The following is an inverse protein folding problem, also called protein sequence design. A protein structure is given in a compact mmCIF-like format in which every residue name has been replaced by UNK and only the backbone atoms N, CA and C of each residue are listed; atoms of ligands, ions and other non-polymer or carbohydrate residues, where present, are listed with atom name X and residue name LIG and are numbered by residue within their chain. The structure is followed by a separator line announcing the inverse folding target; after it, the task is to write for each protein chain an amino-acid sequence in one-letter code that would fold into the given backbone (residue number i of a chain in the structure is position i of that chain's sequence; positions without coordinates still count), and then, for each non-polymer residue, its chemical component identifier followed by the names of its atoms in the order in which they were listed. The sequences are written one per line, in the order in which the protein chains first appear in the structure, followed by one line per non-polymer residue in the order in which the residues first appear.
data_IF_701618046183
#
_entry.id   IF_701618046183
#
_cell.length_a   1.000
_cell.length_b   1.000
_cell.length_c   1.000
_cell.angle_alpha   90.00
_cell.angle_beta   90.00
_cell.angle_gamma   90.00
#
_symmetry.space_group_name_H-M   'P 1'
#
loop_
_entity.id
_entity.type
_entity.pdbx_description
1 polymer ?
#
# COMPACT_ATOMS: atom_id res chain seq x y z
N UNK A 1 7.59 19.20 -13.82
CA UNK A 1 7.97 18.22 -13.84
C UNK A 1 7.12 17.31 -14.07
N UNK A 2 6.89 16.53 -15.74
CA UNK A 2 6.11 15.90 -15.85
C UNK A 2 6.78 14.23 -16.43
N UNK A 3 6.47 13.43 -15.25
CA UNK A 3 6.47 12.18 -14.77
C UNK A 3 5.73 11.00 -16.25
N UNK A 4 6.23 10.41 -16.54
CA UNK A 4 5.29 8.94 -16.93
C UNK A 4 5.46 7.50 -16.76
N UNK A 5 5.95 7.73 -15.74
CA UNK A 5 6.37 6.22 -15.03
C UNK A 5 6.46 5.92 -13.37
N UNK A 6 5.14 6.79 -12.69
CA UNK A 6 4.91 6.88 -11.72
C UNK A 6 4.22 5.12 -11.60
N UNK A 7 3.14 4.62 -11.63
CA UNK A 7 2.85 3.42 -11.28
C UNK A 7 3.35 2.43 -11.93
N UNK A 8 4.98 2.67 -12.45
CA UNK A 8 6.17 1.42 -12.91
C UNK A 8 6.95 1.81 -11.88
N UNK A 9 6.54 2.45 -11.12
CA UNK A 9 8.13 2.46 -9.83
C UNK A 9 9.25 3.78 -9.77
N UNK A 10 8.83 4.79 -10.57
CA UNK A 10 9.07 5.88 -10.53
C UNK A 10 10.45 6.37 -11.11
N UNK A 11 11.00 5.13 -12.16
CA UNK A 11 12.56 5.28 -12.08
C UNK A 11 12.69 6.78 -13.36
N UNK A 12 11.78 7.53 -13.62
CA UNK A 12 11.57 8.67 -14.15
C UNK A 12 11.98 9.82 -13.08
N UNK A 13 12.00 9.46 -12.00
CA UNK A 13 12.64 10.48 -10.62
C UNK A 13 13.42 10.37 -10.42
N UNK A 14 13.77 8.95 -10.14
CA UNK A 14 15.22 8.43 -9.78
C UNK A 14 16.63 9.03 -11.15
N UNK A 15 16.18 9.38 -12.55
CA UNK A 15 16.49 9.64 -13.44
C UNK A 15 16.80 11.35 -13.65
N UNK A 16 15.67 11.56 -12.83
CA UNK A 16 15.58 13.32 -12.73
C UNK A 16 16.48 13.77 -11.96
N UNK A 17 16.76 13.10 -10.60
CA UNK A 17 17.93 13.08 -9.21
C UNK A 17 19.17 12.77 -9.96
N UNK A 18 19.49 11.67 -10.75
CA UNK A 18 20.84 11.64 -11.21
C UNK A 18 21.22 12.52 -11.81
N UNK A 19 20.53 13.59 -12.31
CA UNK A 19 21.26 15.01 -13.28
C UNK A 19 20.92 16.16 -12.54
N UNK A 20 20.24 16.65 -11.10
CA UNK A 20 19.99 17.38 -10.86
C UNK A 20 19.38 17.19 -9.73
N UNK A 21 19.32 17.66 -8.07
CA UNK A 21 18.58 17.63 -6.94
C UNK A 21 17.31 18.47 -7.59
N UNK A 22 15.96 17.66 -6.67
CA UNK A 22 14.73 18.36 -6.50
C UNK A 22 14.79 19.64 -5.62
N UNK A 23 14.20 20.61 -6.31
CA UNK A 23 13.96 21.84 -5.29
C UNK A 23 13.68 21.47 -3.87
N UNK A 24 13.99 22.29 -3.10
CA UNK A 24 13.48 22.38 -1.17
C UNK A 24 12.04 22.09 -0.86
N UNK A 25 10.81 22.93 -2.31
CA UNK A 25 9.65 22.62 -1.82
C UNK A 25 9.48 22.03 -3.54
N UNK A 26 8.73 21.17 -3.16
CA UNK A 26 8.44 20.01 -3.86
C UNK A 26 6.40 20.14 -3.98
N UNK A 27 5.71 20.03 -4.99
CA UNK A 27 4.46 18.94 -4.68
C UNK A 27 4.27 18.42 -5.71
N UNK A 28 3.21 17.60 -5.49
CA UNK A 28 2.89 16.80 -6.74
C UNK A 28 1.20 17.03 -6.20
N UNK A 29 0.24 17.19 -7.38
CA UNK A 29 -0.97 16.80 -7.36
C UNK A 29 -1.62 15.48 -7.86
N UNK A 30 -0.82 14.86 -7.28
CA UNK A 30 -1.53 13.55 -7.23
C UNK A 30 -1.09 12.58 -5.50
N UNK A 31 -2.33 13.35 -5.16
CA UNK A 31 -3.36 12.69 -3.76
C UNK A 31 -4.08 13.34 -3.02
N UNK A 32 -4.58 13.38 -1.79
CA UNK A 32 -5.41 13.73 -1.45
C UNK A 32 -5.59 15.42 -0.84
N UNK A 33 -6.13 16.11 -0.76
CA UNK A 33 -6.19 17.33 -0.02
C UNK A 33 -6.57 16.64 1.22
N UNK A 34 -6.39 17.50 2.51
CA UNK A 34 -5.31 19.13 2.38
C UNK A 34 -3.89 19.14 2.26
N UNK A 35 -3.24 17.99 2.73
CA UNK A 35 -1.39 17.96 2.83
C UNK A 35 -1.20 16.62 3.04
N UNK A 36 -0.84 16.21 1.97
CA UNK A 36 -0.40 14.80 2.39
C UNK A 36 0.90 14.47 2.64
N UNK A 37 1.25 15.23 3.66
CA UNK A 37 2.88 15.06 4.27
C UNK A 37 3.95 13.99 4.83
N UNK A 38 2.39 12.93 4.68
CA UNK A 38 3.57 11.58 5.04
C UNK A 38 3.35 10.22 4.55
N UNK A 39 4.04 9.21 3.73
CA UNK A 39 3.71 8.57 3.30
C UNK A 39 4.20 7.37 3.81
N UNK A 40 3.44 6.19 4.11
CA UNK A 40 4.06 4.94 4.96
C UNK A 40 5.24 4.30 4.02
N UNK A 41 6.51 3.81 5.22
CA UNK A 41 6.97 2.76 4.17
C UNK A 41 6.43 1.67 3.89
N UNK A 42 6.96 0.88 2.66
CA UNK A 42 6.18 -0.52 2.34
C UNK A 42 7.31 -1.92 1.80
N UNK A 43 6.75 -2.76 1.93
CA UNK A 43 7.55 -3.99 1.70
C UNK A 43 6.79 -4.95 0.95
N UNK A 44 6.99 -5.30 -0.24
CA UNK A 44 6.50 -6.63 -1.12
C UNK A 44 7.73 -7.79 -0.94
N UNK A 45 6.59 -8.64 -0.53
CA UNK A 45 7.60 -9.51 -0.54
C UNK A 45 7.26 -10.76 -0.94
N UNK A 46 7.56 -12.01 -1.81
CA UNK A 46 7.72 -13.03 -2.14
C UNK A 46 8.11 -13.92 -1.39
N UNK A 47 7.34 -15.18 -1.07
CA UNK A 47 8.13 -16.60 -0.75
C UNK A 47 7.55 -18.01 -1.21
N UNK A 48 8.00 -19.10 -0.90
CA UNK A 48 7.66 -20.13 -1.56
C UNK A 48 8.36 -21.49 -0.35
N UNK A 49 7.23 -22.43 -0.42
CA UNK A 49 7.68 -23.76 0.13
C UNK A 49 7.66 -25.07 -0.85
N UNK A 50 8.33 -26.14 -0.46
CA UNK A 50 7.61 -27.26 -1.27
C UNK A 50 6.29 -28.08 -0.83
N UNK A 51 5.32 -28.19 -1.49
CA UNK A 51 4.01 -28.43 -1.57
C UNK A 51 3.59 -29.87 -2.29
N UNK A 52 3.29 -30.54 -1.15
CA UNK A 52 2.48 -31.61 -1.24
C UNK A 52 1.25 -32.05 -0.62
N UNK A 53 -0.20 -32.35 -0.58
CA UNK A 53 -1.18 -32.57 -0.23
C UNK A 53 -1.60 -33.82 -0.71
N UNK A 54 -2.73 -34.61 -0.40
CA UNK A 54 -3.29 -35.74 -1.10
C UNK A 54 -4.44 -35.59 -1.14
N UNK A 55 -4.99 -34.40 -0.90
CA UNK A 55 -6.38 -33.91 -1.05
C UNK A 55 -6.57 -32.76 -2.14
N UNK A 56 -5.22 -31.58 -1.56
CA UNK A 56 -5.29 -30.25 -2.18
C UNK A 56 -4.29 -30.43 -3.98
N UNK A 57 -4.83 -30.30 -4.67
CA UNK A 57 -4.27 -30.36 -5.86
C UNK A 57 -3.82 -29.08 -6.71
N UNK A 58 -3.86 -27.92 -6.33
CA UNK A 58 -4.08 -26.73 -7.25
C UNK A 58 -5.03 -25.63 -6.19
N UNK A 59 -3.75 -24.47 -5.82
CA UNK A 59 -4.26 -23.65 -5.43
C UNK A 59 -4.37 -21.94 -5.94
N UNK A 60 -4.92 -21.22 -6.38
CA UNK A 60 -4.92 -20.05 -7.02
C UNK A 60 -5.87 -18.68 -6.59
N UNK A 61 -5.05 -18.21 -6.11
CA UNK A 61 -5.51 -16.75 -5.01
C UNK A 61 -4.53 -15.65 -5.19
N UNK A 62 -4.98 -14.59 -5.78
CA UNK A 62 -4.39 -13.67 -5.75
C UNK A 62 -3.93 -13.39 -7.08
N UNK A 63 -4.00 -12.22 -7.76
CA UNK A 63 -2.69 -12.15 -8.86
C UNK A 63 -2.10 -11.07 -8.76
N UNK A 64 -2.08 -9.83 -8.09
CA UNK A 64 -1.53 -8.75 -7.95
C UNK A 64 -0.70 -8.78 -6.69
N UNK A 65 0.04 -7.84 -6.07
CA UNK A 65 0.58 -7.96 -4.64
C UNK A 65 0.23 -7.26 -3.87
N UNK A 66 -0.09 -5.79 -4.36
CA UNK A 66 -0.91 -4.82 -3.61
C UNK A 66 -2.82 -4.68 -3.64
N UNK A 67 -3.10 -5.92 -3.96
CA UNK A 67 -4.29 -6.22 -3.89
C UNK A 67 -5.07 -7.03 -3.19
N UNK A 68 -5.92 -7.01 -2.13
CA UNK A 68 -6.51 -8.10 -1.20
C UNK A 68 -7.69 -8.72 -2.14
N UNK A 69 -7.09 -10.35 -2.75
CA UNK A 69 -7.62 -11.19 -3.38
C UNK A 69 -9.32 -11.00 -2.80
N UNK A 70 -10.27 -11.13 -4.04
CA UNK A 70 -11.84 -11.25 -3.96
C UNK A 70 -11.69 -12.87 -4.14
N UNK A 71 -10.95 -13.73 -4.70
CA UNK A 71 -11.56 -14.94 -5.17
C UNK A 71 -10.13 -15.79 -4.76
N UNK A 72 -10.26 -16.92 -4.04
CA UNK A 72 -9.12 -18.00 -3.97
C UNK A 72 -9.69 -19.61 -4.62
N UNK A 73 -9.27 -19.72 -6.01
CA UNK A 73 -10.04 -21.05 -6.70
C UNK A 73 -9.12 -22.48 -5.83
N UNK A 74 -9.86 -23.66 -5.22
CA UNK A 74 -8.85 -24.56 -5.05
C UNK A 74 -9.77 -25.81 -5.70
N UNK A 75 -8.60 -26.42 -6.28
CA UNK A 75 -8.79 -28.05 -6.87
C UNK A 75 -8.57 -28.89 -5.68
N UNK A 76 -9.04 -29.95 -6.06
CA UNK A 76 -8.91 -31.23 -5.12
C UNK A 76 -8.65 -32.50 -6.09
N UNK A 77 -7.93 -33.24 -5.68
CA UNK A 77 -7.35 -34.24 -5.86
C UNK A 77 -7.83 -35.43 -6.55
N UNK A 78 -9.47 -35.33 -6.43
CA UNK A 78 -10.56 -35.99 -6.48
C UNK A 78 -11.74 -35.47 -8.11
N UNK A 79 -10.71 -34.29 -8.52
CA UNK A 79 -11.27 -33.32 -9.12
C UNK A 79 -12.36 -32.50 -9.24
N UNK A 80 -12.53 -32.65 -7.89
CA UNK A 80 -13.60 -30.98 -7.60
C UNK A 80 -13.18 -29.93 -7.73
N UNK A 81 -13.73 -28.88 -7.25
CA UNK A 81 -13.29 -27.59 -7.51
C UNK A 81 -14.45 -26.56 -6.27
N UNK A 82 -13.25 -26.02 -5.72
CA UNK A 82 -13.74 -24.79 -4.46
C UNK A 82 -13.71 -23.54 -5.10
N UNK A 83 -14.58 -22.72 -4.99
CA UNK A 83 -14.26 -20.81 -5.13
C UNK A 83 -14.63 -20.47 -4.02
N UNK A 84 -13.85 -19.71 -3.28
CA UNK A 84 -13.85 -19.16 -2.33
C UNK A 84 -13.86 -17.69 -2.85
N UNK A 85 -15.05 -16.91 -1.75
CA UNK A 85 -15.11 -15.66 -2.85
C UNK A 85 -15.05 -14.62 -1.54
N UNK A 86 -14.29 -13.01 -1.69
CA UNK A 86 -14.10 -12.09 -0.88
C UNK A 86 -14.70 -11.01 -1.50
N UNK A 87 -14.02 -9.67 -1.16
CA UNK A 87 -13.72 -8.52 -1.95
C UNK A 87 -12.61 -7.83 -1.81
N UNK A 88 -12.21 -7.57 -3.34
CA UNK A 88 -10.90 -6.97 -3.25
C UNK A 88 -11.09 -5.65 -2.74
N UNK A 89 -10.01 -4.92 -2.23
CA UNK A 89 -9.43 -3.56 -1.42
C UNK A 89 -8.05 -3.26 -1.75
N UNK A 90 -7.72 -2.12 -2.02
CA UNK A 90 -6.10 -1.87 -1.77
C UNK A 90 -4.95 -2.21 -0.51
N UNK A 91 -4.01 -2.84 -0.80
CA UNK A 91 -2.96 -3.10 0.06
C UNK A 91 -3.10 -2.52 1.29
N UNK A 92 -2.90 -1.21 0.83
CA UNK A 92 -2.34 -0.37 1.81
C UNK A 92 -3.79 -0.10 3.07
N UNK A 93 -5.38 -0.50 2.30
CA UNK A 93 -6.68 -0.48 3.26
C UNK A 93 -7.33 -1.91 2.94
N UNK A 94 -6.41 -3.12 3.74
CA UNK A 94 -7.14 -4.54 3.53
C UNK A 94 -8.09 -4.31 4.28
N UNK A 95 -8.41 -3.45 5.85
CA UNK A 95 -9.70 -3.34 5.96
C UNK A 95 -11.08 -3.30 5.25
N UNK A 96 -11.03 -2.68 4.56
CA UNK A 96 -12.00 -2.22 3.64
C UNK A 96 -12.53 -3.18 2.33
N UNK A 97 -11.50 -4.85 2.76
CA UNK A 97 -11.14 -5.64 1.54
C UNK A 97 -12.04 -6.78 2.75
N UNK A 98 -12.24 -7.84 2.08
CA UNK A 98 -12.79 -9.60 2.70
C UNK A 98 -11.75 -10.59 1.82
N UNK A 99 -10.47 -10.77 2.28
CA UNK A 99 -9.58 -11.63 1.83
C UNK A 99 -9.85 -13.19 1.72
N UNK A 100 -10.50 -13.62 0.42
CA UNK A 100 -10.44 -14.78 0.01
C UNK A 100 -9.43 -16.08 -0.07
N UNK A 101 -7.84 -15.65 0.09
CA UNK A 101 -7.27 -16.24 0.63
C UNK A 101 -6.86 -16.46 2.03
N UNK A 102 -7.18 -15.75 3.03
CA UNK A 102 -6.55 -16.14 4.48
C UNK A 102 -8.06 -16.70 4.98
N UNK A 103 -9.61 -16.71 4.26
CA UNK A 103 -10.51 -17.16 4.24
C UNK A 103 -10.04 -18.87 4.15
N UNK A 104 -9.59 -19.10 2.97
CA UNK A 104 -9.03 -20.58 2.37
C UNK A 104 -8.27 -20.90 3.37
N UNK A 105 -6.97 -20.27 3.91
CA UNK A 105 -6.29 -20.74 5.06
C UNK A 105 -6.69 -21.17 6.39
N UNK A 106 -7.40 -20.52 6.44
CA UNK A 106 -7.96 -20.56 7.81
C UNK A 106 -9.14 -22.01 7.96
N UNK A 107 -9.67 -21.97 6.87
CA UNK A 107 -11.18 -23.41 6.25
C UNK A 107 -9.83 -24.72 6.51
N UNK A 108 -8.69 -24.36 5.73
CA UNK A 108 -8.01 -25.62 5.11
C UNK A 108 -6.37 -25.60 6.45
N UNK A 109 -6.89 -25.16 7.39
CA UNK A 109 -5.52 -25.36 8.23
C UNK A 109 -5.00 -26.17 8.88
N UNK A 110 -5.83 -27.23 9.53
CA UNK A 110 -5.42 -28.13 9.34
C UNK A 110 -5.47 -29.55 8.24
N UNK A 111 -5.20 -29.34 7.13
CA UNK A 111 -5.01 -30.48 6.84
C UNK A 111 -3.53 -30.94 6.07
N UNK A 112 -2.96 -29.22 6.38
CA UNK A 112 -1.73 -29.08 5.56
C UNK A 112 -0.72 -28.40 6.50
N UNK A 113 0.39 -28.71 6.62
CA UNK A 113 0.84 -28.03 7.88
C UNK A 113 1.80 -26.61 7.55
N UNK A 114 2.34 -26.24 6.11
CA UNK A 114 2.30 -24.88 5.42
C UNK A 114 1.16 -24.41 5.82
N UNK A 115 -0.33 -24.54 5.08
CA UNK A 115 -1.47 -24.09 5.66
C UNK A 115 -1.84 -23.55 6.92
N UNK A 116 -1.35 -24.45 8.02
CA UNK A 116 -1.48 -24.24 9.32
C UNK A 116 -0.84 -23.06 9.57
N UNK A 117 0.73 -22.54 8.71
CA UNK A 117 2.10 -22.31 9.58
C UNK A 117 1.11 -20.65 9.39
N UNK A 118 0.35 -20.64 7.78
CA UNK A 118 -0.26 -19.63 7.07
C UNK A 118 -1.57 -18.69 7.81
N UNK A 119 -1.77 -19.93 8.50
CA UNK A 119 -3.32 -19.26 9.04
C UNK A 119 -2.90 -19.07 10.41
N UNK A 120 -1.81 -19.17 11.21
CA UNK A 120 -1.05 -18.97 12.27
C UNK A 120 -0.30 -17.61 12.52
N UNK A 121 0.21 -17.08 10.74
CA UNK A 121 1.07 -15.82 10.68
C UNK A 121 -0.01 -15.00 10.19
N UNK A 122 -1.30 -14.99 9.35
CA UNK A 122 -2.16 -14.05 8.95
C UNK A 122 -3.62 -14.61 9.32
N UNK A 123 -4.18 -14.42 10.59
CA UNK A 123 -5.63 -14.78 10.45
C UNK A 123 -6.28 -14.14 10.22
N UNK A 124 -7.53 -14.41 9.61
CA UNK A 124 -8.46 -14.19 8.65
C UNK A 124 -9.51 -13.03 9.46
N UNK A 125 -8.88 -11.99 8.77
CA UNK A 125 -10.05 -10.64 9.41
C UNK A 125 -8.53 -9.76 10.29
N UNK A 126 -7.31 -10.15 10.37
CA UNK A 126 -6.07 -9.52 10.98
C UNK A 126 -5.86 -8.30 9.63
N UNK A 127 -5.60 -7.48 10.21
CA UNK A 127 -5.18 -6.28 8.91
C UNK A 127 -3.95 -5.74 9.12
N UNK A 128 -3.24 -6.12 10.71
CA UNK A 128 -1.88 -5.35 10.97
C UNK A 128 -0.74 -6.03 10.66
N UNK A 129 -0.57 -7.25 11.24
CA UNK A 129 0.06 -8.57 11.07
C UNK A 129 1.00 -8.67 12.05
N UNK A 130 -0.24 -8.27 13.61
CA UNK A 130 0.43 -8.58 14.78
C UNK A 130 0.95 -10.08 15.00
N UNK A 131 0.02 -10.95 14.43
CA UNK A 131 0.45 -12.04 14.40
C UNK A 131 1.93 -12.84 14.01
N UNK A 132 2.31 -12.23 12.47
CA UNK A 132 3.66 -12.01 12.47
C UNK A 132 4.97 -11.47 13.22
N UNK A 133 4.49 -10.78 14.48
CA UNK A 133 5.00 -10.36 15.29
C UNK A 133 5.50 -8.50 15.03
N UNK A 134 4.35 -8.26 14.01
CA UNK A 134 4.32 -6.92 13.63
C UNK A 134 3.27 -6.18 14.56
N UNK A 135 2.00 -4.84 13.81
CA UNK A 135 1.54 -4.60 14.40
C UNK A 135 1.84 -2.90 15.18
N UNK A 136 2.80 -2.65 14.73
CA UNK A 136 3.10 -0.96 15.20
C UNK A 136 2.45 -0.05 14.85
N UNK A 137 2.64 0.73 15.20
CA UNK A 137 1.63 2.17 15.25
C UNK A 137 2.55 3.21 15.85
N UNK A 138 2.25 4.54 15.23
CA UNK A 138 2.91 5.96 15.84
C UNK A 138 1.57 6.74 15.67
N UNK A 139 2.23 7.97 16.09
CA UNK A 139 0.47 9.18 16.55
C UNK A 139 0.44 9.73 14.86
N UNK A 140 1.74 9.38 13.93
CA UNK A 140 1.06 10.81 12.75
C UNK A 140 1.22 9.36 11.19
N UNK A 141 1.81 8.66 11.92
CA UNK A 141 1.32 7.52 10.44
C UNK A 141 0.04 6.75 10.49
N UNK A 142 -0.07 6.29 12.07
CA UNK A 142 -1.09 5.13 12.15
C UNK A 142 -0.30 4.03 12.09
N UNK A 143 -1.23 2.87 12.33
CA UNK A 143 -1.52 1.62 12.11
C UNK A 143 -0.84 1.34 11.13
N UNK A 144 0.39 0.42 11.43
CA UNK A 144 0.48 0.08 10.03
C UNK A 144 -0.48 -1.41 9.45
N UNK A 145 -0.41 -1.29 7.77
CA UNK A 145 -1.28 -2.97 7.12
C UNK A 145 -0.06 -4.30 6.93
N UNK A 146 -0.57 -5.16 6.97
CA UNK A 146 0.01 -6.11 6.51
C UNK A 146 -0.84 -7.29 5.72
N UNK A 147 -0.67 -7.75 4.86
CA UNK A 147 -1.57 -8.72 4.07
C UNK A 147 -1.35 -9.56 3.08
N UNK A 148 -1.67 -10.97 3.63
CA UNK A 148 -1.35 -11.75 2.46
C UNK A 148 -2.39 -11.70 1.37
N UNK A 149 -1.86 -11.37 -0.06
CA UNK A 149 -2.36 -11.30 -1.09
C UNK A 149 -2.22 -12.11 -2.62
N UNK A 150 -1.60 -13.13 -1.92
CA UNK A 150 -1.15 -14.09 -2.98
C UNK A 150 -0.93 -15.52 -2.60
N UNK A 151 -1.62 -16.47 -2.90
CA UNK A 151 -1.12 -17.99 -2.46
C UNK A 151 -1.63 -18.74 -3.82
N UNK A 152 -0.56 -19.48 -4.41
CA UNK A 152 -0.19 -20.53 -5.78
C UNK A 152 0.29 -21.48 -5.45
N UNK A 153 -0.37 -22.88 -6.30
CA UNK A 153 0.92 -23.94 -5.90
C UNK A 153 1.17 -23.74 -7.49
N UNK A 154 2.17 -24.00 -7.84
CA UNK A 154 2.97 -24.19 -9.08
C UNK A 154 4.28 -25.20 -8.86
N UNK A 155 4.50 -25.79 -9.82
CA UNK A 155 5.55 -26.74 -9.92
C UNK A 155 6.03 -27.61 -8.44
N UNK A 156 4.77 -27.92 -7.79
CA UNK A 156 5.42 -28.68 -6.99
C UNK A 156 5.27 -27.77 -5.49
N UNK A 157 5.35 -26.44 -5.67
CA UNK A 157 6.06 -25.57 -4.88
C UNK A 157 4.83 -24.87 -4.15
N UNK A 158 4.29 -24.08 -3.16
CA UNK A 158 3.33 -23.54 -2.50
C UNK A 158 3.88 -22.05 -2.96
N UNK A 159 3.89 -21.03 -3.64
CA UNK A 159 3.89 -19.73 -3.62
C UNK A 159 3.22 -18.42 -2.88
N UNK A 160 3.86 -17.55 -2.07
CA UNK A 160 2.94 -16.48 -1.59
C UNK A 160 3.16 -15.32 -1.97
N UNK A 161 2.41 -14.27 -1.88
CA UNK A 161 2.91 -12.91 -1.81
C UNK A 161 1.99 -12.22 -0.51
N UNK A 162 2.93 -10.94 -0.17
CA UNK A 162 2.65 -9.83 0.92
C UNK A 162 2.96 -8.73 0.82
N UNK A 163 1.75 -7.88 1.03
CA UNK A 163 1.82 -6.17 1.06
C UNK A 163 2.10 -6.23 2.46
N UNK A 164 2.83 -5.21 2.91
CA UNK A 164 2.70 -4.04 4.09
C UNK A 164 3.15 -3.25 3.78
N UNK A 165 2.57 -2.13 4.47
CA UNK A 165 2.66 -0.24 5.06
C UNK A 165 2.67 -0.22 6.18
N UNK A 166 4.16 0.27 6.92
CA UNK A 166 4.50 0.20 7.66
C UNK A 166 4.78 1.58 8.65
N UNK A 167 4.90 1.88 9.67
CA UNK A 167 4.84 3.56 10.33
C UNK A 167 6.14 3.93 10.19
N UNK A 168 6.33 5.42 10.12
CA UNK A 168 7.90 6.11 10.23
C UNK A 168 8.32 6.11 10.65
N UNK A 169 8.29 5.66 12.46
CA UNK A 169 8.95 5.15 13.02
C UNK A 169 9.90 3.56 13.07
N UNK A 170 10.02 3.17 12.15
CA UNK A 170 10.27 2.14 11.65
C UNK A 170 10.71 1.91 9.91
N UNK A 171 11.96 1.06 10.53
CA UNK A 171 12.82 0.96 8.79
C UNK A 171 11.99 -0.51 8.11
N UNK A 172 12.66 -0.15 7.50
CA UNK A 172 12.67 -1.38 6.11
C UNK A 172 13.60 -3.06 6.33
N UNK A 173 14.45 -2.23 7.06
CA UNK A 173 15.33 -3.22 7.38
C UNK A 173 14.40 -4.00 8.82
N UNK A 174 14.35 -3.22 9.81
CA UNK A 174 13.35 -3.79 10.71
C UNK A 174 11.99 -4.66 10.72
N UNK A 175 11.40 -4.27 9.64
CA UNK A 175 10.21 -4.70 8.85
C UNK A 175 10.27 -6.43 8.30
N UNK A 176 11.07 -6.20 7.56
CA UNK A 176 11.45 -6.92 6.68
C UNK A 176 12.23 -7.77 7.36
N UNK A 177 12.65 -7.81 8.41
CA UNK A 177 14.08 -8.98 9.33
C UNK A 177 12.79 -9.32 10.08
N UNK A 178 11.35 -9.18 10.81
CA UNK A 178 10.58 -9.51 11.26
C UNK A 178 9.93 -10.57 10.60
N UNK A 179 9.20 -9.73 9.40
CA UNK A 179 8.39 -10.71 8.43
C UNK A 179 9.26 -12.40 7.86
N UNK A 180 10.68 -12.22 8.10
CA UNK A 180 11.01 -13.10 7.22
C UNK A 180 11.42 -14.35 8.43
N UNK A 181 11.83 -13.88 9.28
CA UNK A 181 12.29 -14.53 10.55
C UNK A 181 10.55 -15.45 11.08
N UNK A 182 9.40 -14.63 10.39
CA UNK A 182 8.37 -15.36 10.82
C UNK A 182 8.12 -16.49 10.21
N UNK A 183 7.98 -16.09 8.40
CA UNK A 183 7.90 -16.95 7.71
C UNK A 183 8.90 -18.41 7.60
N UNK A 184 9.92 -17.80 8.06
CA UNK A 184 11.21 -19.01 8.07
C UNK A 184 10.60 -20.07 9.35
N UNK A 185 10.16 -19.61 10.42
CA UNK A 185 9.58 -20.22 11.40
C UNK A 185 8.39 -21.36 11.01
N UNK A 186 7.91 -21.16 9.80
CA UNK A 186 6.70 -21.86 9.72
C UNK A 186 7.31 -22.86 8.36
N UNK A 187 8.50 -22.76 7.90
CA UNK A 187 8.93 -23.40 6.63
C UNK A 187 9.04 -22.85 5.41
N UNK A 188 8.50 -21.56 5.25
CA UNK A 188 9.00 -20.83 4.41
C UNK A 188 10.43 -20.62 3.81
N UNK A 189 10.53 -19.77 1.96
CA UNK A 189 11.77 -19.26 2.34
C UNK A 189 10.82 -18.14 1.46
N UNK A 190 12.05 -16.82 2.01
CA UNK A 190 11.77 -15.42 1.31
C UNK A 190 12.49 -15.81 -0.11
N UNK A 191 12.15 -15.48 -1.11
CA UNK A 191 12.13 -15.61 -2.68
C UNK A 191 12.59 -14.61 -3.20
N UNK A 192 11.67 -12.94 -2.93
CA UNK A 192 12.30 -11.75 -3.38
C UNK A 192 11.31 -10.85 -2.09
N UNK A 193 12.42 -9.37 -1.62
CA UNK A 193 11.80 -8.83 -1.28
C UNK A 193 12.07 -7.65 -1.45
N UNK A 194 11.08 -6.31 -1.98
CA UNK A 194 11.22 -5.44 -2.74
C UNK A 194 10.72 -3.76 -1.07
N UNK A 195 11.13 -3.03 -1.03
CA UNK A 195 10.40 -2.29 -0.07
C UNK A 195 11.32 -0.61 -0.30
N UNK A 196 10.46 -0.03 0.13
CA UNK A 196 10.67 1.85 0.45
C UNK A 196 10.39 2.24 1.73
N UNK A 197 11.83 3.13 2.14
CA UNK A 197 11.46 3.69 3.52
C UNK A 197 10.19 4.69 3.50
N UNK A 198 9.83 4.98 4.74
CA UNK A 198 8.96 5.74 4.86
C UNK A 198 8.80 7.55 4.59
N UNK A 199 8.23 7.87 3.72
CA UNK A 199 8.38 9.34 3.77
C UNK A 199 7.67 10.47 4.72
N UNK A 200 8.09 11.30 5.04
CA UNK A 200 7.28 12.17 6.33
C UNK A 200 7.91 13.85 5.93
N UNK A 201 7.08 14.81 5.97
CA UNK A 201 7.96 16.19 5.88
C UNK A 201 7.33 16.89 7.25
N UNK A 202 7.32 17.55 8.33
CA UNK A 202 7.25 18.30 8.85
C UNK A 202 6.30 18.77 8.80
N UNK A 203 5.07 18.98 9.64
CA UNK A 203 3.70 19.17 9.71
C UNK A 203 4.08 20.83 10.02
N UNK A 204 4.59 21.32 10.77
CA UNK A 204 5.15 22.61 11.44
C UNK A 204 6.21 24.02 10.34
N UNK A 205 6.69 23.18 9.40
CA UNK A 205 7.51 23.90 8.75
C UNK A 205 6.75 24.59 7.56
N UNK A 206 7.48 25.82 6.74
CA UNK A 206 6.51 27.22 5.78
C UNK A 206 6.12 26.69 5.03
N UNK A 207 6.29 25.43 4.56
CA UNK A 207 5.96 25.22 3.36
C UNK A 207 4.39 24.54 3.17
N UNK A 208 4.73 23.03 4.44
CA UNK A 208 3.08 22.70 4.66
C UNK A 208 2.40 23.81 5.33
N UNK A 209 2.89 24.37 5.81
CA UNK A 209 1.64 25.54 6.46
C UNK A 209 1.19 26.29 5.68
N UNK A 210 2.17 26.76 4.38
CA UNK A 210 1.70 27.37 3.39
C UNK A 210 0.65 26.73 2.66
N UNK A 211 1.04 25.97 2.01
CA UNK A 211 -0.25 24.55 1.53
C UNK A 211 -1.60 24.58 2.48
N UNK A 212 -1.57 24.31 3.80
CA UNK A 212 -2.70 23.98 4.51
C UNK A 212 -3.51 26.12 4.57
N UNK A 213 -2.74 26.85 4.74
CA UNK A 213 -3.70 27.77 4.78
C UNK A 213 -4.00 28.30 3.26
N UNK A 214 -3.27 28.26 2.03
CA UNK A 214 -4.12 28.01 1.02
C UNK A 214 -5.43 27.26 0.65
N UNK A 215 -5.29 25.86 1.33
CA UNK A 215 -6.26 25.01 1.44
C UNK A 215 -7.89 25.90 2.22
N UNK A 216 -7.39 26.28 3.35
CA UNK A 216 -8.21 26.92 4.53
C UNK A 216 -8.84 28.53 3.75
N UNK A 217 -8.21 28.99 3.27
CA UNK A 217 -8.51 30.39 1.80
C UNK A 217 -9.76 29.92 1.45
N UNK A 218 -9.21 28.68 0.43
CA UNK A 218 -10.17 28.36 -0.83
C UNK A 218 -11.85 27.44 0.03
N UNK A 219 -11.42 26.76 1.25
CA UNK A 219 -12.12 25.70 1.23
C UNK A 219 -12.93 26.07 2.41
N UNK A 220 -12.52 27.10 2.82
CA UNK A 220 -13.41 28.08 4.32
C UNK A 220 -13.31 26.95 5.76
N UNK A 221 -12.71 25.89 5.38
CA UNK A 221 -12.27 25.39 6.57
C UNK A 221 -10.62 24.88 7.34
N UNK A 222 -10.83 24.93 8.06
CA UNK A 222 -9.15 24.49 8.78
C UNK A 222 -8.47 23.00 8.25
N UNK A 223 -7.63 22.87 7.21
CA UNK A 223 -7.12 21.83 6.83
C UNK A 223 -6.15 21.32 7.94
N UNK A 224 -5.70 19.78 7.56
CA UNK A 224 -4.36 19.25 8.69
C UNK A 224 -4.17 18.17 7.34
N UNK A 225 -2.75 17.81 8.19
CA UNK A 225 -1.92 17.03 7.27
C UNK A 225 -2.37 15.09 7.41
N UNK A 226 -2.47 14.80 6.66
CA UNK A 226 -2.78 13.19 6.49
C UNK A 226 -1.83 12.54 6.24
N UNK A 227 -1.47 11.23 6.30
CA UNK A 227 -0.97 9.96 6.06
C UNK A 227 -1.60 8.94 5.73
N UNK A 228 -0.78 8.26 4.44
CA UNK A 228 -1.38 7.52 3.55
C UNK A 228 -0.33 6.11 3.25
N UNK A 229 -1.22 4.88 3.16
CA UNK A 229 -0.20 3.95 2.27
C UNK A 229 0.64 3.82 1.27
N UNK A 230 -0.24 4.74 0.41
CA UNK A 230 0.09 4.81 -0.71
C UNK A 230 1.31 5.96 -1.27
N UNK A 231 1.91 5.31 -2.45
CA UNK A 231 3.41 6.25 -2.83
C UNK A 231 3.35 7.15 -3.72
N UNK A 232 3.51 8.42 -4.17
CA UNK A 232 3.36 9.20 -5.40
C UNK A 232 5.41 9.68 -5.56
N UNK A 233 5.29 10.83 -6.70
CA UNK A 233 5.91 11.04 -6.82
C UNK A 233 6.92 11.80 -5.73
N UNK A 234 6.39 11.94 -4.97
CA UNK A 234 7.68 12.76 -4.00
C UNK A 234 7.97 12.06 -3.00
N UNK A 235 7.79 10.89 -2.81
CA UNK A 235 7.93 9.98 -1.96
C UNK A 235 9.74 9.86 -1.96
N UNK A 236 10.15 9.87 -3.22
CA UNK A 236 11.63 9.80 -3.17
C UNK A 236 12.46 11.35 -3.30
N UNK A 237 11.57 12.25 -2.76
CA UNK A 237 12.19 13.59 -2.58
C UNK A 237 12.29 14.02 -1.21
N UNK A 238 13.18 15.16 -0.70
CA UNK A 238 13.23 15.22 0.82
C UNK A 238 12.72 15.89 1.43
N UNK A 239 11.88 16.85 0.76
CA UNK A 239 10.74 17.99 1.26
C UNK A 239 9.28 17.99 0.34
N UNK A 240 9.17 16.86 -0.91
CA UNK A 240 8.06 17.18 -1.16
C UNK A 240 7.09 16.36 -0.43
N UNK A 241 5.54 17.14 -0.85
CA UNK A 241 4.42 16.36 -0.41
C UNK A 241 3.19 16.63 -1.42
N UNK A 242 2.40 15.72 -1.14
CA UNK A 242 1.40 15.16 -2.19
C UNK A 242 0.29 16.47 -1.76
N UNK A 243 -0.24 17.55 -2.71
CA UNK A 243 -1.59 18.31 -2.83
C UNK A 243 -2.80 18.39 -3.22
N UNK A 244 -3.51 17.79 -3.03
CA UNK A 244 -4.74 17.44 -3.86
C UNK A 244 -3.95 16.54 -5.14
N UNK A 245 -4.75 16.11 -6.05
CA UNK A 245 -6.02 16.68 -6.46
C UNK A 245 -7.43 16.03 -6.27
N UNK A 246 -7.44 15.18 -5.32
CA UNK A 246 -8.62 14.27 -4.67
C UNK A 246 -9.38 14.96 -3.32
N UNK A 247 -10.44 15.31 -3.42
CA UNK A 247 -11.51 15.39 -1.97
C UNK A 247 -11.30 13.98 -1.61
N UNK A 248 -11.34 13.82 -0.05
CA UNK A 248 -12.03 12.43 0.41
C UNK A 248 -13.45 12.33 0.75
N UNK A 249 -14.27 13.15 0.27
CA UNK A 249 -15.48 12.72 0.20
C UNK A 249 -16.31 13.05 -1.45
N UNK A 250 -15.39 12.85 -1.89
CA UNK A 250 -15.65 12.38 -3.46
C UNK A 250 -14.95 11.25 -4.06
N UNK A 251 -15.99 10.45 -4.67
CA UNK A 251 -15.71 8.97 -5.42
C UNK A 251 -15.54 9.46 -7.14
N UNK A 252 -14.58 9.34 -7.33
CA UNK A 252 -13.55 9.61 -9.06
C UNK A 252 -13.50 8.16 -9.66
N UNK A 253 -13.62 7.13 -9.04
CA UNK A 253 -13.28 5.56 -9.45
C UNK A 253 -12.01 5.92 -9.69
N UNK A 254 -10.97 6.43 -9.01
CA UNK A 254 -9.46 6.41 -9.26
C UNK A 254 -9.11 4.52 -8.90
N UNK A 255 -8.52 4.08 -10.06
CA UNK A 255 -8.00 2.64 -10.57
C UNK A 255 -8.93 1.94 -11.45
N UNK A 256 -10.28 2.29 -11.11
CA UNK A 256 -11.49 1.67 -12.21
C UNK A 256 -12.03 2.15 -13.34
N UNK A 257 -12.99 1.67 -13.79
CA UNK A 257 -13.14 2.15 -15.51
C UNK A 257 -14.65 3.56 -14.98
N UNK A 258 -14.47 4.22 -15.92
CA UNK A 258 -14.67 5.35 -15.80
C UNK A 258 -14.27 6.37 -15.10
N UNK A 259 -12.89 6.16 -14.71
CA UNK A 259 -12.73 7.56 -13.63
C UNK A 259 -12.34 8.65 -14.07
N UNK A 260 -12.76 9.71 -13.13
CA UNK A 260 -13.56 11.02 -13.77
C UNK A 260 -12.86 12.31 -12.81
N UNK A 261 -13.00 13.36 -13.19
CA UNK A 261 -12.98 14.51 -11.83
C UNK A 261 -14.32 15.15 -12.38
N UNK A 262 -15.00 16.07 -11.32
CA UNK A 262 -15.93 16.75 -11.38
C UNK A 262 -15.43 18.01 -12.41
N UNK A 263 -16.14 19.03 -13.08
CA UNK A 263 -16.09 20.27 -13.53
C UNK A 263 -15.51 21.79 -12.22
N UNK A 264 -16.48 21.26 -11.17
CA UNK A 264 -16.42 21.69 -10.24
C UNK A 264 -14.85 21.36 -9.36
N UNK A 265 -14.72 20.15 -9.24
CA UNK A 265 -13.66 20.04 -8.11
C UNK A 265 -12.19 20.36 -9.29
N UNK A 266 -12.50 20.16 -10.47
CA UNK A 266 -11.35 20.67 -11.59
C UNK A 266 -10.77 22.36 -11.36
N UNK A 267 -11.92 22.82 -11.59
CA UNK A 267 -11.89 24.17 -11.34
C UNK A 267 -11.72 25.17 -9.55
N UNK A 268 -11.97 24.21 -8.59
CA UNK A 268 -11.33 24.13 -7.53
C UNK A 268 -9.86 24.15 -7.63
N UNK A 269 -9.49 22.93 -7.79
CA UNK A 269 -8.04 22.52 -7.97
C UNK A 269 -7.14 23.57 -9.03
N UNK A 270 -7.50 23.61 -10.24
CA UNK A 270 -6.89 25.08 -10.90
C UNK A 270 -6.86 26.82 -9.46
N UNK A 271 -7.84 26.66 -8.95
CA UNK A 271 -7.68 27.97 -7.83
C UNK A 271 -6.41 27.39 -6.59
N UNK A 272 -6.95 26.96 -6.15
CA UNK A 272 -5.91 25.98 -5.36
C UNK A 272 -4.48 26.19 -5.64
N UNK A 273 -4.17 25.39 -6.87
CA UNK A 273 -2.63 25.54 -7.20
C UNK A 273 -2.13 27.06 -7.79
N UNK A 274 -2.82 27.72 -8.17
CA UNK A 274 -2.28 29.12 -8.91
C UNK A 274 -2.46 29.68 -7.61
N UNK A 275 -3.16 29.96 -6.33
CA UNK A 275 -2.64 30.48 -4.85
C UNK A 275 -1.50 29.70 -3.82
N UNK A 276 -1.32 28.39 -4.52
CA UNK A 276 -0.25 27.79 -3.94
C UNK A 276 1.14 28.59 -4.66
N UNK A 277 0.70 28.28 -5.89
CA UNK A 277 2.32 28.66 -6.31
C UNK A 277 2.47 30.40 -6.26
N UNK A 278 1.36 31.22 -6.17
CA UNK A 278 1.48 32.41 -5.86
C UNK A 278 2.03 32.75 -4.34
N UNK A 279 1.17 31.93 -3.16
CA UNK A 279 1.80 31.96 -2.41
C UNK A 279 3.67 31.86 -1.87
N UNK A 280 3.73 30.47 -2.58
CA UNK A 280 5.17 30.29 -2.11
C UNK A 280 6.37 31.10 -3.57
N UNK A 281 5.73 31.61 -4.68
CA UNK A 281 6.97 32.07 -5.18
C UNK A 281 6.57 33.61 -5.25
N UNK A 282 5.94 33.92 -4.68
CA UNK A 282 5.60 35.91 -4.76
C UNK A 282 6.79 36.35 -2.92
N UNK A 283 6.79 37.35 -3.47
CA UNK A 283 8.23 38.11 -2.35
C UNK A 283 7.19 39.01 -1.67
#
# INVERSE_FOLDING_TARGET
IFGGNEEGGCEDMEYYESKQPFPEMVFTPDGSFPVLNCEKGMVHLTFSAEFSDDKIAEINGGSVINAIPDKCIVKFADGSEKVIRGKSSHGSRPENGDNAVTKFVAEYKNENALLGGLAELFPHGECNGKSCGLGFSDDVSGEMTCALTILKTEGGRLHGGIDIRFPIDKTLAEISGIITSALESKGFKVDELDGMEPHYVDENSEFVQTLLRVYEKIKGEKGKCIAEGGITYVHNTKGGVAFGAEFPEENNNMHGADEHISMETFKINLNMYANAIAELCGE
#
